data_IF_218971271482
#
_entry.id   IF_218971271482
#
_cell.length_a   1.000
_cell.length_b   1.000
_cell.length_c   1.000
_cell.angle_alpha   90.00
_cell.angle_beta   90.00
_cell.angle_gamma   90.00
#
_symmetry.space_group_name_H-M   'P 1'
#
loop_
_entity.id
_entity.type
_entity.pdbx_description
1 polymer ?
#
# COMPACT_ATOMS: atom_id res chain seq x y z
N UNK A 1 -13.72 16.08 4.09
CA UNK A 1 -12.22 15.48 4.51
C UNK A 1 -11.32 16.02 2.99
N UNK A 2 -10.12 16.79 3.66
CA UNK A 2 -9.53 17.39 2.42
C UNK A 2 -8.92 16.40 1.75
N UNK A 3 -8.47 15.94 0.59
CA UNK A 3 -7.70 15.13 -0.45
C UNK A 3 -6.45 15.56 -0.16
N UNK A 4 -5.65 14.79 0.63
CA UNK A 4 -4.26 15.04 0.69
C UNK A 4 -3.90 14.40 -1.07
N UNK A 5 -3.17 14.67 -1.73
CA UNK A 5 -2.42 14.62 -2.52
C UNK A 5 -0.74 14.67 -2.53
N UNK A 6 -0.01 13.87 -3.30
CA UNK A 6 1.65 13.96 -2.96
C UNK A 6 2.33 13.50 -4.44
N UNK A 7 3.04 14.48 -4.68
CA UNK A 7 4.31 14.51 -5.99
C UNK A 7 5.57 14.12 -5.20
N UNK A 8 6.48 13.28 -5.96
CA UNK A 8 8.14 13.08 -5.62
C UNK A 8 8.25 13.97 -6.56
N UNK A 9 9.56 14.37 -6.64
CA UNK A 9 10.43 15.08 -7.36
C UNK A 9 11.53 14.63 -6.92
N UNK A 10 12.37 13.42 -7.61
CA UNK A 10 13.82 13.19 -7.35
C UNK A 10 14.83 13.77 -7.66
N UNK A 11 14.89 14.84 -8.80
CA UNK A 11 15.42 15.33 -9.34
C UNK A 11 15.85 16.42 -8.27
N UNK A 12 14.82 17.17 -7.20
CA UNK A 12 15.31 18.06 -6.36
C UNK A 12 15.13 17.40 -4.92
N UNK A 13 14.86 16.33 -4.58
CA UNK A 13 14.88 15.47 -3.56
C UNK A 13 13.66 16.27 -2.82
N UNK A 14 12.79 16.34 -3.43
CA UNK A 14 11.53 16.96 -2.57
C UNK A 14 10.37 16.07 -2.75
N UNK A 15 9.35 16.52 -1.79
CA UNK A 15 8.23 15.49 -1.33
C UNK A 15 7.12 16.64 -1.27
N UNK A 16 6.28 16.45 -2.90
CA UNK A 16 5.19 17.97 -2.42
C UNK A 16 4.15 17.19 -1.74
N UNK A 17 2.89 18.02 -1.20
CA UNK A 17 2.18 17.79 -0.91
C UNK A 17 1.13 18.78 -0.98
N UNK A 18 -0.14 18.12 -1.12
CA UNK A 18 -0.98 19.62 -1.76
C UNK A 18 -2.08 18.81 -0.80
N UNK A 19 -3.13 19.97 -0.58
CA UNK A 19 -4.41 19.51 -0.20
C UNK A 19 -5.53 20.86 -0.35
N UNK A 20 -6.80 20.94 -0.77
CA UNK A 20 -8.02 21.65 -1.23
C UNK A 20 -8.32 22.31 0.15
N UNK A 21 -8.16 21.57 1.36
CA UNK A 21 -8.12 22.82 2.69
C UNK A 21 -6.83 23.10 3.05
N UNK A 22 -5.70 23.54 2.55
CA UNK A 22 -4.71 24.36 2.76
C UNK A 22 -4.38 25.29 1.08
N UNK A 23 -3.94 26.22 2.18
CA UNK A 23 -3.71 27.53 0.56
C UNK A 23 -2.68 27.32 -0.20
N UNK A 24 -1.83 26.65 0.81
CA UNK A 24 -0.34 26.26 0.19
C UNK A 24 0.00 24.97 -0.06
N UNK A 25 0.97 24.75 -0.90
CA UNK A 25 1.29 23.06 -0.89
C UNK A 25 2.62 23.31 0.03
N UNK A 26 2.67 22.39 0.64
CA UNK A 26 3.90 21.96 1.84
C UNK A 26 4.92 21.30 1.01
N UNK A 27 6.44 21.29 1.08
CA UNK A 27 7.72 20.78 0.74
C UNK A 27 8.39 20.25 1.85
N UNK A 28 8.67 18.93 1.92
CA UNK A 28 9.52 18.08 2.59
C UNK A 28 10.75 17.59 1.52
N UNK A 29 11.38 17.84 2.27
CA UNK A 29 12.65 17.27 1.71
C UNK A 29 13.15 16.29 2.34
N UNK A 30 13.90 15.22 1.05
CA UNK A 30 13.66 13.77 1.56
C UNK A 30 14.80 12.94 2.25
N UNK A 31 16.18 13.86 1.61
CA UNK A 31 17.46 13.63 2.52
C UNK A 31 17.16 14.69 3.79
N UNK A 32 16.43 15.70 4.26
CA UNK A 32 16.22 16.40 4.93
C UNK A 32 17.52 15.63 6.36
N UNK A 33 18.21 15.42 6.75
CA UNK A 33 19.43 15.22 7.88
C UNK A 33 18.19 15.99 9.29
N UNK A 34 17.29 14.97 9.24
CA UNK A 34 16.30 15.46 10.53
C UNK A 34 17.17 14.84 11.94
N UNK A 35 17.34 16.31 12.18
CA UNK A 35 18.70 16.42 13.26
C UNK A 35 18.38 14.90 14.75
N UNK A 36 19.63 14.92 14.78
CA UNK A 36 19.40 13.96 15.76
C UNK A 36 19.10 13.36 17.44
N UNK A 37 18.43 14.59 17.34
CA UNK A 37 17.65 15.09 18.71
C UNK A 37 16.52 15.09 18.76
N UNK A 38 15.94 13.92 18.09
CA UNK A 38 14.33 14.19 17.99
C UNK A 38 13.60 12.61 17.55
N UNK A 39 14.49 11.69 18.31
CA UNK A 39 13.68 10.10 17.92
C UNK A 39 12.88 9.58 19.10
N UNK A 40 12.02 9.29 18.39
CA UNK A 40 10.69 9.14 19.38
C UNK A 40 10.07 7.93 19.78
N UNK A 41 9.63 7.09 20.42
CA UNK A 41 9.31 5.75 20.46
C UNK A 41 7.83 5.85 20.03
N UNK A 42 7.44 5.08 19.10
CA UNK A 42 6.41 4.64 19.07
C UNK A 42 5.41 3.54 19.20
N UNK A 43 4.26 2.67 19.79
CA UNK A 43 3.86 1.75 19.63
C UNK A 43 2.37 1.90 18.89
N UNK A 44 2.60 1.45 17.54
CA UNK A 44 1.63 0.70 16.38
C UNK A 44 1.44 -0.63 16.50
N UNK A 45 -0.01 -1.17 16.79
CA UNK A 45 -0.63 -2.86 16.32
C UNK A 45 0.31 -3.78 17.45
N UNK A 46 0.96 -2.86 18.62
CA UNK A 46 1.69 -4.11 19.32
C UNK A 46 3.64 -4.24 18.83
N UNK A 47 3.74 -3.45 17.80
CA UNK A 47 5.16 -3.27 17.42
C UNK A 47 5.59 -1.34 18.31
N UNK A 48 7.15 -1.45 18.26
CA UNK A 48 7.36 -0.57 18.60
C UNK A 48 8.64 0.24 17.44
N UNK A 49 8.35 1.10 17.28
CA UNK A 49 8.98 2.36 15.72
C UNK A 49 9.73 3.17 16.68
N UNK A 50 11.13 3.01 16.46
CA UNK A 50 11.90 4.72 16.41
C UNK A 50 11.54 5.76 15.09
N UNK A 51 11.22 6.96 15.76
CA UNK A 51 10.45 7.38 14.35
C UNK A 51 11.59 9.05 14.57
N UNK A 52 11.35 9.58 13.52
CA UNK A 52 11.48 10.89 13.17
C UNK A 52 10.53 11.80 13.29
N UNK A 53 10.26 12.91 13.65
CA UNK A 53 9.12 13.89 14.24
C UNK A 53 9.69 14.94 13.13
N UNK A 54 8.54 15.26 12.75
CA UNK A 54 8.47 16.92 12.02
C UNK A 54 8.25 18.04 12.84
N UNK A 55 8.45 19.01 12.36
CA UNK A 55 8.41 20.34 13.05
C UNK A 55 7.13 21.13 12.77
N UNK A 56 6.28 22.07 13.58
CA UNK A 56 5.24 22.17 14.05
C UNK A 56 4.56 22.41 12.40
N UNK A 57 5.74 23.12 12.12
CA UNK A 57 4.67 24.10 10.81
C UNK A 57 4.18 22.74 9.89
N UNK A 58 5.10 21.69 9.64
CA UNK A 58 4.78 20.35 9.15
C UNK A 58 3.19 20.04 9.80
N UNK A 59 3.34 19.51 10.82
CA UNK A 59 2.44 18.92 11.90
C UNK A 59 1.14 19.62 11.73
N UNK A 60 1.39 21.23 11.55
CA UNK A 60 0.11 22.23 11.62
C UNK A 60 -0.51 22.45 10.14
N UNK A 61 0.09 21.82 8.93
CA UNK A 61 -0.27 21.86 7.34
C UNK A 61 -1.38 20.57 7.74
N UNK A 62 -0.97 18.99 8.14
CA UNK A 62 -1.17 17.91 8.20
C UNK A 62 -2.78 17.92 9.21
N UNK A 63 -2.32 18.67 10.23
CA UNK A 63 -4.23 18.87 11.03
C UNK A 63 -4.64 19.23 10.21
N UNK A 64 -4.37 20.85 9.49
CA UNK A 64 -5.63 21.25 8.69
C UNK A 64 -6.21 20.74 7.50
N UNK A 65 -5.05 19.86 6.74
CA UNK A 65 -5.23 19.64 5.70
C UNK A 65 -6.61 18.05 6.09
N UNK A 66 -6.72 17.22 7.58
CA UNK A 66 -7.35 16.62 7.63
C UNK A 66 -8.41 16.82 8.72
N UNK A 67 -8.55 18.04 9.17
CA UNK A 67 -9.22 18.77 10.34
C UNK A 67 -9.29 18.21 11.51
N UNK A 68 -8.50 17.52 11.87
CA UNK A 68 -7.77 17.63 13.16
C UNK A 68 -6.45 17.32 13.11
N UNK A 69 -6.13 17.75 15.05
CA UNK A 69 -4.66 17.89 15.31
C UNK A 69 -3.95 16.40 15.14
N UNK A 70 -2.75 16.12 14.59
CA UNK A 70 -1.90 14.99 14.13
C UNK A 70 -0.81 15.62 13.92
N UNK A 71 -0.13 14.81 13.67
CA UNK A 71 1.70 14.95 13.91
C UNK A 71 2.32 13.87 12.60
N UNK A 72 3.13 14.13 11.80
CA UNK A 72 3.61 13.25 10.58
C UNK A 72 4.44 12.84 11.28
N UNK A 73 4.86 11.88 11.00
CA UNK A 73 5.78 10.65 11.68
C UNK A 73 6.74 10.55 10.17
N UNK A 74 8.08 10.45 10.59
CA UNK A 74 9.02 9.14 9.55
C UNK A 74 9.60 7.98 10.29
N UNK A 75 9.88 7.03 9.70
CA UNK A 75 10.24 6.00 10.13
C UNK A 75 11.64 6.23 10.51
N UNK A 76 12.41 5.54 11.38
CA UNK A 76 14.30 5.59 10.93
C UNK A 76 14.60 4.16 11.10
N UNK A 77 15.30 4.13 10.07
CA UNK A 77 16.15 3.27 9.49
C UNK A 77 17.48 3.05 10.40
N UNK A 78 18.23 3.67 11.32
CA UNK A 78 19.21 3.79 11.61
C UNK A 78 19.35 2.77 12.85
N UNK A 79 18.35 2.49 13.33
CA UNK A 79 18.71 0.99 14.14
C UNK A 79 18.08 -0.34 13.90
N UNK A 80 18.68 -0.95 12.96
CA UNK A 80 17.91 -2.14 12.28
C UNK A 80 18.10 -2.90 13.42
N UNK A 81 18.25 -2.92 14.66
CA UNK A 81 18.75 -3.78 15.82
C UNK A 81 17.62 -4.16 16.66
N UNK A 82 16.60 -2.79 16.44
CA UNK A 82 15.70 -2.94 17.45
C UNK A 82 14.45 -3.72 17.48
N UNK A 83 14.25 -3.77 16.15
CA UNK A 83 12.59 -5.13 16.06
C UNK A 83 12.53 -6.39 16.40
N UNK A 84 13.24 -7.08 17.40
CA UNK A 84 13.41 -8.04 18.28
C UNK A 84 12.46 -8.23 19.01
N UNK A 85 12.20 -7.28 19.70
CA UNK A 85 11.23 -7.57 21.06
C UNK A 85 9.73 -7.19 20.23
N UNK A 86 9.42 -8.12 19.55
CA UNK A 86 7.76 -8.90 19.59
C UNK A 86 7.62 -9.07 20.63
N UNK A 87 6.69 -8.50 21.50
CA UNK A 87 5.52 -9.16 22.84
C UNK A 87 4.78 -10.40 21.93
N UNK A 88 4.59 -11.70 22.40
CA UNK A 88 4.38 -12.71 21.94
C UNK A 88 2.61 -12.07 21.77
N UNK A 89 2.35 -12.04 20.46
CA UNK A 89 0.74 -12.33 20.58
C UNK A 89 0.05 -10.97 19.29
N UNK A 90 1.13 -10.28 18.49
CA UNK A 90 0.63 -8.99 17.75
C UNK A 90 1.35 -9.25 16.27
N UNK A 91 0.67 -8.99 15.52
CA UNK A 91 0.21 -8.63 13.64
C UNK A 91 1.15 -9.84 12.85
N UNK A 92 0.24 -10.42 11.88
CA UNK A 92 0.58 -12.05 10.96
C UNK A 92 1.32 -11.20 9.86
N UNK A 93 2.73 -10.07 10.27
CA UNK A 93 3.42 -10.29 9.11
C UNK A 93 4.45 -11.81 8.56
N UNK A 94 3.60 -11.51 7.33
CA UNK A 94 4.10 -12.62 6.49
C UNK A 94 5.75 -12.69 6.37
N UNK A 95 6.56 -11.54 6.26
CA UNK A 95 7.82 -11.61 5.93
C UNK A 95 8.24 -11.27 7.01
N UNK A 96 9.01 -12.11 7.98
CA UNK A 96 9.14 -11.94 9.06
C UNK A 96 10.82 -11.89 9.69
N UNK A 97 11.57 -11.72 8.17
CA UNK A 97 12.88 -11.28 7.55
C UNK A 97 13.47 -10.25 7.18
N UNK A 98 12.35 -9.81 6.43
CA UNK A 98 12.71 -8.23 5.93
C UNK A 98 11.86 -7.18 7.21
N UNK A 99 12.36 -6.26 7.65
CA UNK A 99 12.14 -5.10 8.43
C UNK A 99 10.86 -4.26 7.47
N UNK A 100 9.86 -4.39 7.62
CA UNK A 100 8.68 -3.59 7.05
C UNK A 100 8.62 -2.53 8.41
N UNK A 101 8.35 -1.16 7.68
CA UNK A 101 8.11 -0.26 8.07
C UNK A 101 6.71 0.04 8.63
N UNK A 102 6.16 0.99 8.55
CA UNK A 102 4.31 1.46 8.21
C UNK A 102 3.33 0.28 7.69
N UNK A 103 4.18 -0.67 6.67
CA UNK A 103 3.85 -1.21 5.68
C UNK A 103 2.56 -2.64 6.84
N UNK A 104 1.38 -3.34 6.31
CA UNK A 104 0.86 -3.67 7.19
C UNK A 104 1.24 -5.67 7.32
N UNK A 105 1.70 -6.38 6.05
CA UNK A 105 1.83 -7.95 6.05
C UNK A 105 3.07 -7.94 5.13
N UNK A 106 3.29 -7.23 3.85
CA UNK A 106 4.48 -7.09 2.94
C UNK A 106 5.00 -6.29 2.41
N UNK A 107 6.27 -6.00 1.59
CA UNK A 107 6.85 -4.69 0.99
C UNK A 107 5.99 -4.27 -0.15
N UNK A 108 5.37 -5.16 -1.40
CA UNK A 108 4.77 -4.71 -1.73
C UNK A 108 3.07 -5.90 -2.06
N UNK A 109 2.54 -5.02 -3.01
CA UNK A 109 0.99 -5.86 -3.08
C UNK A 109 1.08 -5.61 -4.96
N UNK A 110 0.70 -6.82 -5.21
CA UNK A 110 0.66 -6.98 -6.56
C UNK A 110 -0.76 -7.42 -6.92
N UNK A 111 -1.74 -6.54 -8.36
CA UNK A 111 -3.20 -6.51 -8.52
C UNK A 111 -3.18 -6.95 -10.10
N UNK A 112 -3.73 -7.61 -11.08
CA UNK A 112 -3.97 -7.68 -12.32
C UNK A 112 -5.05 -6.56 -12.38
N UNK A 113 -5.21 -5.97 -13.98
CA UNK A 113 -6.35 -4.92 -14.30
C UNK A 113 -7.54 -6.21 -14.75
N UNK A 114 -7.17 -7.05 -15.20
CA UNK A 114 -7.92 -8.45 -15.52
C UNK A 114 -9.09 -9.10 -14.15
N UNK A 115 -7.96 -9.11 -13.10
CA UNK A 115 -8.68 -9.01 -11.75
C UNK A 115 -9.98 -8.46 -11.35
N UNK A 116 -9.56 -7.25 -11.53
CA UNK A 116 -10.27 -5.70 -11.68
C UNK A 116 -11.54 -5.80 -12.43
N UNK A 117 -11.22 -5.67 -13.41
CA UNK A 117 -11.70 -5.97 -14.74
C UNK A 117 -13.04 -6.93 -14.57
N UNK A 118 -12.76 -8.27 -13.96
CA UNK A 118 -13.83 -9.68 -13.93
C UNK A 118 -14.70 -9.04 -12.29
N UNK A 119 -13.93 -8.64 -11.45
CA UNK A 119 -14.75 -8.12 -10.53
C UNK A 119 -15.30 -6.98 -10.90
N UNK A 120 -15.08 -6.25 -11.25
CA UNK A 120 -16.23 -4.60 -12.01
C UNK A 120 -17.55 -5.23 -12.55
N UNK A 121 -17.01 -6.65 -13.07
CA UNK A 121 -18.28 -7.21 -14.50
C UNK A 121 -19.52 -8.46 -13.45
N UNK A 122 -18.68 -8.56 -12.16
CA UNK A 122 -19.68 -9.42 -11.30
C UNK A 122 -20.38 -7.82 -10.20
N UNK A 123 -19.88 -7.03 -9.91
CA UNK A 123 -20.24 -5.96 -9.23
C UNK A 123 -21.72 -4.91 -10.52
N UNK A 124 -21.18 -5.07 -11.97
CA UNK A 124 -22.77 -4.75 -12.36
C UNK A 124 -23.46 -6.08 -12.85
N UNK A 125 -23.59 -7.19 -12.76
CA UNK A 125 -24.14 -8.20 -13.33
C UNK A 125 -24.82 -8.23 -11.85
N UNK A 126 -24.26 -7.85 -10.32
CA UNK A 126 -24.99 -8.04 -8.90
C UNK A 126 -25.80 -6.82 -9.31
N UNK A 127 -25.77 -5.77 -9.53
CA UNK A 127 -26.77 -4.70 -9.71
C UNK A 127 -28.33 -5.14 -11.08
N UNK A 128 -28.01 -5.42 -11.98
CA UNK A 128 -28.92 -6.02 -12.95
C UNK A 128 -29.49 -7.40 -12.24
N UNK A 129 -29.37 -7.93 -11.39
CA UNK A 129 -30.01 -8.92 -10.93
C UNK A 129 -31.47 -8.61 -9.66
N UNK A 130 -31.03 -7.13 -9.94
CA UNK A 130 -31.94 -6.69 -8.70
C UNK A 130 -31.18 -7.15 -6.97
N UNK A 131 -30.11 -7.43 -7.01
CA UNK A 131 -29.63 -7.82 -5.66
C UNK A 131 -29.89 -6.27 -4.74
N UNK A 132 -30.71 -6.32 -4.00
CA UNK A 132 -31.42 -5.00 -2.85
C UNK A 132 -30.24 -4.51 -2.04
N UNK A 133 -29.86 -3.75 -2.34
CA UNK A 133 -28.96 -3.05 -1.47
C UNK A 133 -27.14 -2.54 -1.85
N UNK A 134 -27.17 -3.46 -3.35
CA UNK A 134 -26.17 -3.17 -3.76
C UNK A 134 -26.11 -1.86 -4.82
N UNK A 135 -24.74 -0.60 -4.94
CA UNK A 135 -24.87 0.07 -5.05
C UNK A 135 -23.90 -0.15 -6.76
N UNK A 136 -24.79 0.43 -7.74
CA UNK A 136 -23.38 0.71 -8.95
C UNK A 136 -22.50 1.35 -8.85
N UNK A 137 -21.13 0.83 -8.29
CA UNK A 137 -19.80 1.03 -7.67
C UNK A 137 -18.69 0.16 -9.05
N UNK A 138 -17.73 1.29 -9.84
CA UNK A 138 -16.91 0.57 -10.37
C UNK A 138 -15.92 1.18 -9.36
N UNK A 139 -14.91 0.00 -9.51
CA UNK A 139 -13.41 0.19 -8.74
C UNK A 139 -12.73 -0.05 -9.79
N UNK A 140 -11.30 1.19 -9.75
CA UNK A 140 -9.87 1.09 -10.18
C UNK A 140 -9.25 0.20 -9.34
N UNK A 141 -7.76 -0.48 -10.13
CA UNK A 141 -6.99 -0.92 -9.22
C UNK A 141 -6.40 -0.21 -7.70
N UNK A 142 -6.44 0.64 -7.45
CA UNK A 142 -6.03 2.42 -6.97
C UNK A 142 -7.17 1.73 -5.53
N UNK A 143 -8.24 1.21 -6.03
CA UNK A 143 -9.09 0.83 -4.45
C UNK A 143 -8.18 -0.14 -3.37
N UNK A 144 -7.68 -0.93 -4.42
CA UNK A 144 -6.81 -1.81 -3.50
C UNK A 144 -5.47 -1.16 -2.81
N UNK A 145 -5.01 -0.49 -3.23
CA UNK A 145 -3.77 0.43 -2.86
C UNK A 145 -2.96 -0.80 -3.00
N UNK A 146 -2.68 -1.05 -4.55
CA UNK A 146 -1.45 -1.83 -5.18
C UNK A 146 0.02 -0.94 -5.26
N UNK A 147 1.19 -1.49 -5.20
CA UNK A 147 2.41 -0.93 -5.48
C UNK A 147 2.28 -1.32 -7.04
N UNK A 148 2.22 -2.44 -7.35
CA UNK A 148 2.26 -2.81 -8.79
C UNK A 148 1.33 -3.30 -9.44
N UNK A 149 0.92 -2.61 -10.55
CA UNK A 149 -0.54 -2.91 -11.28
C UNK A 149 0.58 -3.75 -12.88
N UNK A 150 -0.68 -5.14 -13.38
CA UNK A 150 -0.10 -5.57 -14.41
C UNK A 150 -1.31 -5.92 -15.14
N UNK A 151 -0.77 -6.47 -15.89
CA UNK A 151 -2.01 -6.57 -17.35
C UNK A 151 -1.30 -7.74 -18.67
N UNK A 152 -2.02 -8.62 -18.88
CA UNK A 152 -1.51 -9.10 -20.39
C UNK A 152 -2.15 -10.88 -19.88
N UNK A 153 -2.90 -10.99 -18.56
CA UNK A 153 -3.38 -11.94 -18.00
C UNK A 153 -4.95 -12.92 -18.14
N UNK A 154 -4.96 -13.72 -17.72
CA UNK A 154 -6.28 -14.36 -17.13
C UNK A 154 -6.40 -13.71 -16.10
N UNK A 155 -7.84 -13.65 -15.72
CA UNK A 155 -7.98 -12.90 -14.77
C UNK A 155 -8.01 -13.77 -13.19
N UNK A 156 -7.05 -13.50 -11.92
CA UNK A 156 -7.04 -14.28 -10.87
C UNK A 156 -5.71 -14.91 -11.30
N UNK A 157 -4.93 -15.09 -12.60
CA UNK A 157 -3.60 -15.39 -12.43
C UNK A 157 -2.36 -15.41 -11.65
N UNK A 158 -2.95 -14.38 -11.14
CA UNK A 158 -1.62 -13.93 -10.57
C UNK A 158 -1.81 -14.42 -8.70
N UNK A 159 -2.88 -15.21 -8.73
CA UNK A 159 -2.88 -16.18 -7.24
C UNK A 159 -1.68 -17.32 -7.52
N UNK A 160 -1.45 -17.87 -8.54
CA UNK A 160 -0.80 -19.07 -8.74
C UNK A 160 0.87 -18.60 -8.81
N UNK A 161 0.94 -17.67 -8.89
CA UNK A 161 2.83 -16.93 -9.03
C UNK A 161 3.65 -17.21 -7.57
N UNK A 162 4.32 -17.80 -8.23
CA UNK A 162 5.59 -17.87 -6.82
C UNK A 162 6.44 -17.33 -7.00
N UNK A 163 6.87 -17.08 -8.31
CA UNK A 163 7.81 -15.95 -8.50
C UNK A 163 7.87 -15.13 -9.62
N UNK A 164 8.05 -14.24 -9.75
CA UNK A 164 7.69 -13.35 -10.59
C UNK A 164 9.27 -12.55 -10.96
N UNK A 165 10.06 -12.34 -12.15
CA UNK A 165 10.48 -11.12 -12.82
C UNK A 165 10.00 -10.03 -13.61
N UNK A 166 10.72 -8.91 -13.53
CA UNK A 166 10.46 -8.08 -13.86
C UNK A 166 11.55 -6.88 -14.16
N UNK A 167 11.89 -6.91 -15.32
CA UNK A 167 13.34 -6.20 -15.92
C UNK A 167 14.26 -7.50 -15.16
N UNK A 168 15.25 -7.29 -14.44
CA UNK A 168 16.18 -7.44 -13.70
C UNK A 168 16.09 -7.96 -12.34
N UNK A 169 14.96 -7.55 -11.91
CA UNK A 169 14.52 -8.06 -10.52
C UNK A 169 13.52 -8.88 -10.47
N UNK A 170 13.66 -9.33 -9.10
CA UNK A 170 13.18 -11.26 -8.84
C UNK A 170 12.43 -10.91 -7.72
N UNK A 171 10.96 -10.75 -7.23
CA UNK A 171 10.45 -11.47 -6.68
C UNK A 171 9.88 -12.35 -6.47
N UNK A 172 8.96 -12.69 -4.79
CA UNK A 172 8.72 -14.19 -4.40
C UNK A 172 7.24 -13.87 -3.77
N UNK A 173 6.40 -14.44 -4.38
CA UNK A 173 5.09 -14.27 -3.86
C UNK A 173 4.74 -15.10 -2.26
N UNK A 174 4.16 -13.94 -1.58
CA UNK A 174 3.41 -14.16 0.07
C UNK A 174 2.24 -14.84 0.06
N UNK A 175 1.60 -15.15 -1.25
CA UNK A 175 0.60 -15.74 -1.16
C UNK A 175 -0.89 -14.65 -1.15
N UNK A 176 -2.10 -14.52 -1.34
CA UNK A 176 -3.08 -13.62 -1.43
C UNK A 176 -3.63 -12.73 0.00
N UNK A 177 -3.31 -11.92 -1.02
CA UNK A 177 -3.88 -10.27 0.49
C UNK A 177 -5.01 -10.47 0.75
N UNK A 178 -5.13 -10.40 1.95
CA UNK A 178 -6.48 -10.61 2.15
C UNK A 178 -7.23 -9.24 3.02
N UNK A 179 -8.77 -9.01 2.29
CA UNK A 179 -9.01 -7.82 2.30
C UNK A 179 -9.88 -7.54 3.42
N UNK A 180 -9.92 -6.46 3.89
CA UNK A 180 -10.25 -5.30 4.93
C UNK A 180 -11.31 -4.61 4.35
N UNK A 181 -12.43 -3.81 5.01
CA UNK A 181 -13.60 -3.08 5.02
C UNK A 181 -13.12 -1.77 4.70
N UNK A 182 -11.51 -1.81 4.74
CA UNK A 182 -11.09 -0.35 3.75
C UNK A 182 -11.48 -0.40 2.44
N UNK A 183 -11.72 -1.35 1.93
CA UNK A 183 -11.64 -1.21 0.24
C UNK A 183 -13.18 -0.50 0.26
N UNK A 184 -13.90 -0.35 0.84
CA UNK A 184 -15.42 -0.42 1.02
C UNK A 184 -15.62 1.08 0.79
N UNK A 185 -14.45 2.08 1.59
CA UNK A 185 -14.32 3.12 1.49
C UNK A 185 -14.44 3.97 -0.37
N UNK A 186 -15.05 5.13 -0.57
CA UNK A 186 -15.16 5.72 -1.62
C UNK A 186 -15.52 7.18 -0.76
N UNK A 187 -13.98 7.65 -1.57
CA UNK A 187 -14.02 9.19 -1.68
C UNK A 187 -14.99 9.58 -2.82
N UNK A 188 -16.50 10.68 -2.71
CA UNK A 188 -16.62 11.09 -3.90
C UNK A 188 -17.14 12.93 -3.01
N UNK A 189 -16.95 13.68 -4.08
CA UNK A 189 -16.84 15.01 -3.93
C UNK A 189 -16.64 15.24 -2.36
N UNK A 190 -15.70 14.84 -2.30
CA UNK A 190 -14.75 14.83 -0.64
C UNK A 190 -15.52 14.70 0.80
N UNK A 191 -16.42 13.85 0.77
CA UNK A 191 -17.05 13.09 1.15
C UNK A 191 -16.74 11.58 1.14
N UNK A 192 -16.57 10.44 2.08
CA UNK A 192 -16.35 9.44 2.38
C UNK A 192 -17.25 8.71 2.65
N UNK A 193 -18.00 7.74 1.84
CA UNK A 193 -18.94 6.48 1.06
C UNK A 193 -19.02 5.66 1.81
N UNK A 194 -19.48 5.00 2.59
CA UNK A 194 -19.18 3.72 3.25
C UNK A 194 -20.49 3.06 2.35
N UNK A 195 -19.53 1.78 1.67
CA UNK A 195 -20.56 0.87 1.44
C UNK A 195 -19.98 -0.46 2.12
N UNK A 196 -21.29 -1.41 1.60
CA UNK A 196 -20.52 -3.29 1.92
C UNK A 196 -19.62 -3.86 0.71
N UNK A 197 -19.36 -2.78 -0.35
CA UNK A 197 -19.02 -2.74 -2.27
C UNK A 197 -17.76 -2.67 -1.77
N UNK A 198 -16.49 -3.01 -3.04
CA UNK A 198 -16.65 -4.20 -3.08
C UNK A 198 -16.80 -5.45 -2.31
N UNK A 199 -16.01 -5.26 -1.24
CA UNK A 199 -15.28 -6.66 0.13
C UNK A 199 -16.97 -7.92 -0.21
N UNK A 200 -17.87 -7.18 -0.19
CA UNK A 200 -19.50 -8.12 -0.17
C UNK A 200 -19.73 -9.03 -1.99
N UNK A 201 -19.29 -8.51 -2.47
CA UNK A 201 -19.19 -9.06 -4.00
C UNK A 201 -17.75 -10.39 -3.78
N UNK A 202 -16.41 -9.78 -3.27
CA UNK A 202 -15.19 -10.36 -3.04
C UNK A 202 -15.93 -11.75 -2.53
N UNK A 203 -16.05 -11.42 -1.41
CA UNK A 203 -16.62 -12.60 -0.53
C UNK A 203 -17.37 -13.92 -0.88
N UNK A 204 -18.45 -13.50 -1.85
CA UNK A 204 -18.95 -14.09 -2.52
C UNK A 204 -18.54 -15.66 -3.65
N UNK A 205 -17.45 -15.20 -3.96
CA UNK A 205 -16.57 -15.80 -4.79
C UNK A 205 -15.16 -15.98 -4.31
N UNK A 206 -14.35 -15.27 -3.66
CA UNK A 206 -13.30 -15.24 -3.60
C UNK A 206 -12.80 -15.45 -2.25
N UNK A 207 -13.87 -16.30 -1.21
CA UNK A 207 -13.49 -16.51 0.11
C UNK A 207 -12.83 -17.76 0.37
N UNK A 208 -11.77 -17.77 0.96
CA UNK A 208 -10.79 -19.47 1.31
C UNK A 208 -10.39 -19.15 2.47
N UNK A 209 -11.00 -20.23 3.21
CA UNK A 209 -10.67 -20.76 4.96
C UNK A 209 -10.82 -19.35 5.65
N UNK A 210 -12.29 -18.62 5.46
CA UNK A 210 -12.87 -17.67 6.09
C UNK A 210 -11.98 -15.99 5.88
N UNK A 211 -10.86 -15.68 4.83
CA UNK A 211 -9.97 -15.01 4.20
C UNK A 211 -10.67 -14.79 2.47
N UNK A 212 -10.80 -13.21 2.37
CA UNK A 212 -11.76 -12.57 1.25
C UNK A 212 -9.97 -12.86 0.36
N UNK A 213 -9.60 -13.21 -0.17
CA UNK A 213 -8.02 -12.85 -1.11
C UNK A 213 -8.38 -12.36 -2.85
N UNK A 214 -7.64 -11.06 -2.52
CA UNK A 214 -7.43 -10.35 -3.80
C UNK A 214 -6.24 -9.65 -4.02
N UNK A 215 -5.84 -10.32 -5.18
CA UNK A 215 -4.42 -9.53 -5.43
C UNK A 215 -3.31 -10.57 -4.74
N UNK A 216 -1.79 -10.57 -4.91
CA UNK A 216 -0.63 -11.09 -4.07
C UNK A 216 0.27 -10.42 -3.49
N UNK A 217 0.85 -10.74 -2.42
CA UNK A 217 1.64 -9.69 -1.55
C UNK A 217 3.43 -10.47 -1.94
N UNK A 218 4.14 -9.87 -2.62
CA UNK A 218 5.25 -10.02 -3.00
C UNK A 218 6.92 -9.02 -2.16
N UNK A 219 7.57 -10.03 -2.11
CA UNK A 219 8.73 -9.38 -1.50
C UNK A 219 9.76 -9.10 -2.31
N UNK A 220 10.64 -8.19 -2.52
CA UNK A 220 11.78 -8.72 -3.27
C UNK A 220 12.81 -9.43 -2.61
N UNK A 221 13.42 -10.76 -3.55
CA UNK A 221 14.45 -11.62 -3.36
C UNK A 221 15.70 -10.89 -4.37
N UNK A 222 16.62 -10.87 -3.10
CA UNK A 222 18.09 -10.47 -3.22
C UNK A 222 18.57 -11.99 -3.57
N UNK A 223 19.07 -12.24 -4.96
CA UNK A 223 19.85 -13.45 -5.58
C UNK A 223 20.97 -13.62 -4.39
N UNK A 224 21.84 -14.28 -3.48
CA UNK A 224 23.01 -13.95 -2.72
C UNK A 224 23.68 -14.37 -3.78
N UNK A 225 24.87 -13.61 -4.45
CA UNK A 225 26.24 -14.08 -4.41
C UNK A 225 26.32 -13.06 -5.62
N UNK A 226 25.25 -12.15 -6.15
CA UNK A 226 25.61 -10.82 -7.15
C UNK A 226 25.96 -9.74 -6.58
N UNK A 227 27.57 -9.34 -6.27
CA UNK A 227 28.00 -8.03 -6.49
C UNK A 227 27.11 -7.02 -7.13
N UNK A 228 26.05 -6.02 -6.39
CA UNK A 228 25.02 -5.00 -7.40
C UNK A 228 26.40 -4.01 -7.88
N UNK A 229 27.24 -4.46 -8.65
CA UNK A 229 27.79 -3.21 -9.38
C UNK A 229 26.64 -3.22 -10.70
N UNK A 230 26.51 -1.98 -10.51
CA UNK A 230 26.02 -0.91 -11.60
C UNK A 230 24.48 -1.68 -12.41
N UNK A 231 23.87 -2.73 -11.58
CA UNK A 231 22.50 -2.90 -12.39
C UNK A 231 21.45 -1.47 -11.71
N UNK A 232 20.62 -1.05 -12.57
CA UNK A 232 19.52 0.01 -12.71
C UNK A 232 18.89 -0.54 -11.34
N UNK A 233 18.15 -0.08 -10.28
CA UNK A 233 17.63 -0.76 -9.35
C UNK A 233 16.12 0.09 -9.42
N UNK A 234 15.71 0.69 -10.88
CA UNK A 234 14.06 1.04 -11.22
C UNK A 234 13.82 0.29 -11.74
N UNK A 235 12.31 0.42 -11.39
CA UNK A 235 11.83 -0.54 -12.13
C UNK A 235 10.63 0.51 -13.25
N UNK A 236 10.45 0.07 -14.67
CA UNK A 236 9.46 1.25 -15.28
C UNK A 236 8.46 0.32 -15.53
N UNK A 237 6.84 1.86 -16.03
CA UNK A 237 5.93 0.81 -16.80
C UNK A 237 6.16 0.72 -18.08
N UNK A 238 5.53 -0.15 -17.99
CA UNK A 238 5.19 -1.35 -19.44
C UNK A 238 6.98 -2.34 -19.73
N UNK A 239 7.66 -2.63 -18.36
CA UNK A 239 7.91 -3.74 -18.57
C UNK A 239 7.53 -4.78 -18.65
N UNK A 240 8.21 -5.90 -19.81
CA UNK A 240 7.57 -7.11 -18.92
C UNK A 240 7.58 -8.08 -17.82
N UNK A 241 6.77 -8.54 -17.85
CA UNK A 241 6.31 -9.64 -16.34
C UNK A 241 6.35 -11.01 -16.85
N UNK A 242 7.32 -11.85 -15.91
CA UNK A 242 7.92 -13.65 -16.25
C UNK A 242 7.17 -13.98 -15.34
N UNK A 243 5.96 -14.31 -14.96
CA UNK A 243 6.13 -15.32 -13.74
C UNK A 243 6.20 -16.88 -14.03
N UNK A 244 6.57 -17.48 -13.05
CA UNK A 244 6.79 -19.31 -12.92
C UNK A 244 5.60 -19.83 -13.58
#
# INVERSE_FOLDING_TARGET
MGFVSTLIDLSQGILFVESPCCKERLQITLESNVYEDAIEDIELYGQRYEVYSYDNETNAWFSEAIGRTCSLLRYSSFNQDFMLKKIKGAATCRDMKNKLNFANEAQFLLVSEESVCDLNRRLSSDVQKGISGKAMVQVSASRFRPNLVVSGGRPYAEDGWRYIRIGNKHFSSLGGCNRCQIINLALNSGQVQKSNEPLATLASYRRVKGKILFGILLKHATVDGEQQQGADSWLHVGQDIHPD
#
